data_IF_857200008610
#
_entry.id   IF_857200008610
#
_cell.length_a   1.000
_cell.length_b   1.000
_cell.length_c   1.000
_cell.angle_alpha   90.00
_cell.angle_beta   90.00
_cell.angle_gamma   90.00
#
_symmetry.space_group_name_H-M   'P 1'
#
loop_
_entity.id
_entity.type
_entity.pdbx_description
1 polymer ?
#
# COMPACT_ATOMS: atom_id res chain seq x y z
N UNK A 1 12.62 1.89 9.16
CA UNK A 1 12.81 0.51 10.16
C UNK A 1 11.72 -0.14 9.16
N UNK A 2 12.18 -1.88 8.72
CA UNK A 2 11.00 -2.85 8.58
C UNK A 2 11.01 -3.86 9.65
N UNK A 3 9.53 -4.07 9.69
CA UNK A 3 9.14 -5.47 10.16
C UNK A 3 8.72 -6.31 9.19
N UNK A 4 8.96 -7.33 9.27
CA UNK A 4 8.34 -9.02 8.46
C UNK A 4 6.83 -9.33 8.88
N UNK A 5 6.31 -9.93 8.29
CA UNK A 5 4.98 -10.98 8.70
C UNK A 5 5.49 -11.71 10.15
N UNK A 6 6.62 -12.36 9.60
CA UNK A 6 6.74 -12.96 10.70
C UNK A 6 7.43 -12.48 11.94
N UNK A 7 7.90 -11.42 12.00
CA UNK A 7 8.54 -10.15 13.27
C UNK A 7 9.74 -9.99 13.38
N UNK A 8 10.18 -10.06 12.45
CA UNK A 8 11.88 -9.56 11.29
C UNK A 8 11.82 -8.54 11.77
N UNK A 9 13.13 -7.51 12.16
CA UNK A 9 12.65 -6.16 12.23
C UNK A 9 14.66 -6.08 11.45
N UNK A 10 14.73 -5.11 10.55
CA UNK A 10 15.61 -4.68 9.62
C UNK A 10 15.95 -3.25 9.45
N UNK A 11 16.98 -2.90 9.40
CA UNK A 11 17.01 -1.16 8.77
C UNK A 11 17.47 -1.34 7.01
N UNK A 12 16.53 -0.63 6.62
CA UNK A 12 16.96 -0.47 4.92
C UNK A 12 17.25 0.89 4.54
N UNK A 13 17.95 1.51 4.15
CA UNK A 13 17.79 3.05 4.02
C UNK A 13 17.75 3.13 2.21
N UNK A 14 17.20 2.18 1.78
CA UNK A 14 17.32 2.35 0.01
C UNK A 14 15.85 3.76 -0.21
N UNK A 15 15.89 4.63 -1.17
CA UNK A 15 15.41 5.47 -1.69
C UNK A 15 15.10 5.25 -3.34
N UNK A 16 15.04 4.08 -3.71
CA UNK A 16 14.14 3.62 -5.07
C UNK A 16 12.36 3.18 -4.90
N UNK A 17 11.89 2.34 -5.59
CA UNK A 17 10.72 1.78 -5.75
C UNK A 17 11.06 0.25 -5.63
N UNK A 18 9.85 -0.43 -4.48
CA UNK A 18 10.53 -1.89 -4.09
C UNK A 18 9.19 -2.56 -4.21
N UNK A 19 9.23 -3.44 -4.22
CA UNK A 19 7.94 -4.52 -3.94
C UNK A 19 8.47 -4.89 -2.30
N UNK A 20 6.73 -4.30 -1.86
CA UNK A 20 6.96 -4.58 -0.19
C UNK A 20 5.86 -5.84 0.18
N UNK A 21 5.12 -6.54 -0.83
CA UNK A 21 4.60 -7.38 -0.75
C UNK A 21 3.72 -8.12 -1.93
N UNK A 22 3.86 -9.17 -2.17
CA UNK A 22 3.51 -9.97 -3.39
C UNK A 22 2.89 -11.37 -3.22
N UNK A 23 2.26 -12.17 -4.09
CA UNK A 23 1.86 -13.43 -3.88
C UNK A 23 2.78 -13.75 -5.10
N UNK A 24 3.99 -14.50 -4.63
CA UNK A 24 5.20 -14.98 -5.79
C UNK A 24 4.65 -16.59 -6.49
N UNK A 25 3.21 -16.92 -5.93
CA UNK A 25 3.38 -18.74 -6.26
C UNK A 25 1.86 -18.47 -7.16
N UNK A 26 1.14 -17.45 -7.43
CA UNK A 26 -0.25 -17.69 -8.15
C UNK A 26 0.07 -17.79 -9.32
N UNK A 27 -0.04 -18.18 -10.13
CA UNK A 27 -0.60 -18.02 -12.00
C UNK A 27 -0.57 -16.44 -12.20
N UNK A 28 -2.15 -16.21 -11.51
CA UNK A 28 -2.22 -14.22 -11.54
C UNK A 28 -1.70 -14.10 -10.61
N UNK A 29 -1.26 -12.81 -10.79
CA UNK A 29 -0.99 -12.00 -9.53
C UNK A 29 -2.28 -11.31 -8.83
N UNK A 30 -2.50 -12.26 -7.56
CA UNK A 30 -3.41 -11.38 -7.55
C UNK A 30 -3.31 -10.44 -6.11
N UNK A 31 -2.33 -10.13 -5.93
CA UNK A 31 -1.71 -8.75 -4.89
C UNK A 31 -0.81 -8.40 -5.19
N UNK A 32 0.02 -7.05 -5.77
CA UNK A 32 0.78 -6.80 -5.60
C UNK A 32 0.95 -5.41 -5.03
N UNK A 33 2.18 -5.19 -4.12
CA UNK A 33 2.33 -3.54 -3.16
C UNK A 33 3.63 -3.15 -3.60
N UNK A 34 3.70 -2.30 -4.13
CA UNK A 34 5.10 -1.48 -3.99
C UNK A 34 4.81 0.03 -3.34
N UNK A 35 5.94 0.54 -2.75
CA UNK A 35 6.62 2.05 -2.13
C UNK A 35 7.57 2.12 -2.93
N UNK A 36 7.58 3.53 -3.22
CA UNK A 36 8.43 4.17 -3.62
C UNK A 36 9.02 5.39 -2.30
N UNK A 37 10.50 5.22 -2.28
CA UNK A 37 10.68 5.85 -0.74
C UNK A 37 11.94 7.10 -1.40
N UNK A 38 12.04 8.03 -1.05
CA UNK A 38 12.92 9.10 -0.85
C UNK A 38 13.16 9.78 0.14
N UNK A 39 14.53 10.64 0.13
CA UNK A 39 14.74 11.59 0.89
C UNK A 39 13.90 12.73 0.91
N UNK A 40 13.70 13.22 1.93
CA UNK A 40 12.79 14.29 2.46
C UNK A 40 13.29 14.95 3.88
N UNK A 41 14.12 16.06 3.76
CA UNK A 41 14.67 16.24 5.49
C UNK A 41 15.44 16.04 5.68
N UNK A 42 16.19 14.89 5.53
CA UNK A 42 17.14 13.67 6.55
C UNK A 42 16.32 12.53 7.03
N UNK A 43 14.88 12.66 6.63
CA UNK A 43 13.77 11.08 7.03
C UNK A 43 13.71 10.52 5.73
N UNK A 44 13.23 9.37 5.99
CA UNK A 44 12.94 8.16 4.71
C UNK A 44 11.76 8.50 4.53
N UNK A 45 10.92 8.91 3.43
CA UNK A 45 9.27 9.42 3.41
C UNK A 45 8.78 8.34 2.11
N UNK A 46 7.50 7.34 2.03
CA UNK A 46 7.03 6.79 1.27
C UNK A 46 6.48 7.98 0.69
N UNK A 47 6.60 8.08 -0.71
CA UNK A 47 5.90 8.77 -1.61
C UNK A 47 4.89 8.63 -2.22
N UNK A 48 4.91 7.41 -2.47
CA UNK A 48 4.00 6.48 -3.29
C UNK A 48 3.70 5.02 -2.70
N UNK A 49 2.27 4.65 -3.00
CA UNK A 49 2.55 2.97 -2.45
C UNK A 49 1.33 3.01 -3.70
N UNK A 50 1.45 2.11 -4.68
CA UNK A 50 0.81 0.88 -5.51
C UNK A 50 0.55 -0.33 -5.07
N UNK A 51 -0.67 -0.53 -5.27
CA UNK A 51 -1.37 -1.93 -5.06
C UNK A 51 -2.30 -2.01 -6.24
N UNK A 52 -1.72 -3.57 -6.63
CA UNK A 52 -2.22 -4.29 -8.26
C UNK A 52 -3.12 -5.28 -6.97
N UNK A 53 -4.50 -4.79 -6.62
CA UNK A 53 -5.29 -5.66 -6.04
C UNK A 53 -6.64 -6.35 -7.12
N UNK A 54 -6.35 -7.64 -7.37
CA UNK A 54 -7.79 -8.90 -8.36
C UNK A 54 -7.44 -8.05 -9.88
N UNK A 55 -6.85 -7.45 -10.19
CA UNK A 55 -6.70 -6.75 -11.82
C UNK A 55 -6.79 -4.55 -11.49
N UNK A 56 -7.51 -4.15 -10.23
CA UNK A 56 -7.54 -3.08 -10.21
C UNK A 56 -6.05 -2.51 -9.48
N UNK A 57 -5.60 -0.96 -10.36
CA UNK A 57 -4.61 -0.09 -10.12
C UNK A 57 -4.52 0.76 -8.77
N UNK A 58 -4.50 1.01 -7.89
CA UNK A 58 -4.77 1.79 -6.96
C UNK A 58 -3.64 2.38 -6.66
N UNK A 59 -2.96 3.56 -7.10
CA UNK A 59 -1.89 4.85 -6.54
C UNK A 59 -2.15 6.12 -5.39
N UNK A 60 -1.35 5.74 -4.37
CA UNK A 60 -1.92 6.42 -3.32
C UNK A 60 -0.53 7.70 -3.61
N UNK A 61 -0.63 8.69 -3.16
CA UNK A 61 0.13 9.80 -3.04
C UNK A 61 -0.73 10.41 -1.81
N UNK A 62 0.27 11.33 -1.34
CA UNK A 62 -0.46 12.49 -0.19
C UNK A 62 -1.23 13.23 -0.38
N UNK A 63 -2.35 13.05 0.00
CA UNK A 63 -3.68 13.93 -0.25
C UNK A 63 -4.70 13.49 -1.77
N UNK A 64 -4.26 12.07 -2.75
CA UNK A 64 -4.64 11.73 -3.79
C UNK A 64 -4.68 10.38 -3.80
N UNK A 65 -5.63 9.75 -4.35
CA UNK A 65 -5.70 8.51 -4.90
C UNK A 65 -6.48 7.95 -5.80
N UNK A 66 -5.93 7.31 -6.62
CA UNK A 66 -5.96 7.45 -7.98
C UNK A 66 -6.58 5.76 -8.11
N UNK A 67 -7.51 5.51 -8.80
CA UNK A 67 -7.84 4.09 -8.78
C UNK A 67 -7.99 4.16 -10.84
N UNK A 68 -6.87 3.13 -11.18
CA UNK A 68 -6.99 3.10 -12.47
C UNK A 68 -6.60 3.96 -13.00
N UNK A 69 -5.47 5.10 -12.57
CA UNK A 69 -5.07 6.31 -13.47
C UNK A 69 -6.43 7.53 -13.12
N UNK A 70 -7.26 7.22 -12.15
CA UNK A 70 -8.63 8.28 -12.11
C UNK A 70 -8.94 8.73 -11.00
N UNK A 71 -8.75 10.00 -10.09
CA UNK A 71 -8.85 10.52 -9.38
C UNK A 71 -10.50 9.93 -8.60
N UNK A 72 -10.47 9.06 -7.67
CA UNK A 72 -11.73 8.70 -6.75
C UNK A 72 -11.86 9.56 -5.22
N UNK A 73 -13.23 9.66 -5.17
CA UNK A 73 -13.71 10.61 -3.69
C UNK A 73 -13.99 9.71 -2.73
N UNK A 74 -13.50 9.64 -1.48
CA UNK A 74 -13.62 8.97 -0.57
C UNK A 74 -14.99 9.10 0.57
N UNK A 75 -15.46 7.63 1.02
CA UNK A 75 -15.27 6.62 0.90
C UNK A 75 -15.64 5.88 -0.83
N UNK A 76 -14.43 5.55 -0.67
CA UNK A 76 -14.87 4.40 -2.24
C UNK A 76 -15.12 3.15 -2.36
N UNK A 77 -15.65 2.60 -2.56
CA UNK A 77 -16.24 1.55 -2.84
C UNK A 77 -16.44 0.48 -4.11
N UNK A 78 -15.72 -0.28 -4.68
CA UNK A 78 -16.06 -1.17 -5.76
C UNK A 78 -14.99 -2.32 -5.98
N UNK A 79 -15.65 -3.30 -6.61
CA UNK A 79 -15.25 -4.80 -7.31
C UNK A 79 -13.67 -5.11 -6.43
N UNK A 80 -14.67 -5.42 -5.16
CA UNK A 80 -13.88 -5.64 -4.09
C UNK A 80 -12.75 -5.16 -3.36
N UNK A 81 -12.72 -3.43 -3.77
CA UNK A 81 -11.66 -2.93 -2.76
C UNK A 81 -13.07 -1.88 -2.10
N UNK A 82 -12.41 -1.50 -0.77
CA UNK A 82 -12.77 -0.19 0.01
C UNK A 82 -11.66 0.86 -0.07
N UNK A 83 -11.49 1.66 0.18
CA UNK A 83 -11.02 2.71 0.40
C UNK A 83 -11.33 3.56 1.15
N UNK A 84 -11.10 4.32 2.58
CA UNK A 84 -11.57 5.42 3.56
C UNK A 84 -10.45 5.85 3.28
N UNK A 85 -10.68 7.22 4.56
CA UNK A 85 -9.81 8.12 4.51
C UNK A 85 -9.75 8.37 5.74
N UNK A 86 -9.00 8.77 6.71
CA UNK A 86 -9.12 9.31 8.21
C UNK A 86 -8.18 10.51 8.45
N UNK A 87 -8.34 11.27 9.60
CA UNK A 87 -7.65 12.47 10.01
C UNK A 87 -6.13 11.24 10.10
N UNK A 88 -5.71 10.42 10.34
CA UNK A 88 -4.63 10.23 10.84
C UNK A 88 -3.83 8.37 9.66
N UNK A 89 -4.79 7.97 8.98
CA UNK A 89 -4.66 6.97 7.53
C UNK A 89 -5.75 7.55 6.38
N UNK A 90 -4.68 6.68 5.48
CA UNK A 90 -5.89 6.25 3.83
C UNK A 90 -5.55 4.47 3.99
N UNK A 91 -7.07 3.97 4.59
CA UNK A 91 -7.16 2.57 4.76
C UNK A 91 -7.72 2.03 3.60
N UNK A 92 -7.33 0.88 2.69
CA UNK A 92 -6.87 0.00 1.73
C UNK A 92 -7.78 -1.32 2.04
N UNK A 93 -9.01 -1.63 2.01
CA UNK A 93 -9.36 -3.16 1.93
C UNK A 93 -9.75 -3.80 0.64
N UNK A 94 -9.49 -5.18 0.75
CA UNK A 94 -9.48 -5.76 -0.49
C UNK A 94 -10.24 -6.99 -0.11
N UNK A 95 -11.35 -7.73 -0.69
CA UNK A 95 -12.11 -8.80 -0.65
C UNK A 95 -11.19 -10.38 -0.63
N UNK A 96 -10.18 -9.80 -0.81
CA UNK A 96 -8.66 -11.24 -0.39
C UNK A 96 -8.22 -11.44 0.66
N UNK A 97 -9.03 -10.21 1.65
CA UNK A 97 -8.67 -10.58 3.19
C UNK A 97 -7.23 -9.40 3.61
N UNK A 98 -6.97 -8.67 2.32
CA UNK A 98 -6.02 -7.98 2.91
C UNK A 98 -6.36 -5.95 3.03
N UNK A 99 -5.36 -5.91 4.18
CA UNK A 99 -5.78 -4.19 4.98
C UNK A 99 -4.04 -3.69 4.72
N UNK A 100 -4.21 -2.46 3.55
CA UNK A 100 -2.99 -1.62 3.90
C UNK A 100 -3.57 -0.46 4.69
N UNK A 101 -2.59 0.05 5.59
CA UNK A 101 -3.15 1.37 6.51
C UNK A 101 -1.44 2.56 6.08
N UNK A 102 -2.01 3.24 5.24
CA UNK A 102 -1.00 4.64 4.97
C UNK A 102 -1.52 5.32 5.62
N UNK A 103 0.17 6.41 6.53
CA UNK A 103 -0.25 7.48 7.35
C UNK A 103 -0.07 8.80 6.31
N UNK A 104 0.07 8.39 5.24
CA UNK A 104 0.70 9.30 4.41
C UNK A 104 1.87 10.16 4.12
N UNK A 105 2.61 9.50 5.16
CA UNK A 105 4.23 9.25 5.10
C UNK A 105 5.13 8.70 5.57
N UNK A 106 5.60 8.43 6.63
CA UNK A 106 6.21 7.55 6.72
C UNK A 106 6.18 5.99 7.28
N UNK A 107 4.92 5.50 7.24
CA UNK A 107 4.85 4.37 8.02
C UNK A 107 3.55 3.47 7.01
N UNK A 108 3.81 2.73 6.66
CA UNK A 108 2.88 1.76 5.88
C UNK A 108 2.34 -0.01 6.44
N UNK A 109 1.33 -0.08 7.06
CA UNK A 109 1.20 -1.50 7.40
C UNK A 109 0.08 -2.42 6.78
N UNK A 110 0.70 -3.50 6.41
CA UNK A 110 -0.34 -4.57 5.32
C UNK A 110 -0.48 -5.49 6.38
N UNK A 111 -1.74 -6.14 6.23
CA UNK A 111 -1.96 -7.00 7.00
C UNK A 111 -2.87 -8.13 5.86
N UNK A 112 -2.45 -9.15 6.45
CA UNK A 112 -3.27 -10.28 6.00
C UNK A 112 -4.45 -11.11 6.58
N UNK A 113 -5.63 -11.44 6.24
CA UNK A 113 -5.93 -11.45 7.47
C UNK A 113 -6.16 -13.58 6.74
N UNK A 114 -6.28 -14.56 7.59
CA UNK A 114 -6.26 -16.20 7.60
C UNK A 114 -7.76 -16.06 6.44
N UNK A 115 -7.76 -17.22 5.26
CA UNK A 115 -9.01 -17.16 4.37
C UNK A 115 -9.45 -18.85 5.90
#
# INVERSE_FOLDING_TARGET
HFKTFDGDIFYFPGVCNYIFASNCKSPYEDFNIQIRRTAVENATMITHVIMKLEGAVIELSRGSVLLDGKSVQMPYSHMGVFIERSNSYLKVSAKLGLTCLWNEEDALLVRKHPK
#
